data_IF_066591005159
#
_entry.id   IF_066591005159
#
_cell.length_a   1.000
_cell.length_b   1.000
_cell.length_c   1.000
_cell.angle_alpha   90.00
_cell.angle_beta   90.00
_cell.angle_gamma   90.00
#
_symmetry.space_group_name_H-M   'P 1'
#
loop_
_entity.id
_entity.type
_entity.pdbx_description
1 polymer ?
#
# COMPACT_ATOMS: atom_id res chain seq x y z
N UNK A 1 -39.71 59.91 59.22
CA UNK A 1 -39.41 58.66 59.51
C UNK A 1 -40.13 57.77 57.64
N UNK A 2 -39.84 57.19 56.71
CA UNK A 2 -38.51 57.20 56.68
C UNK A 2 -38.66 56.48 55.10
N UNK A 3 -38.39 57.19 54.15
CA UNK A 3 -37.91 57.26 52.80
C UNK A 3 -36.75 56.32 52.21
N UNK A 4 -36.00 56.30 53.33
CA UNK A 4 -34.37 55.79 53.92
C UNK A 4 -34.42 54.12 53.98
N UNK A 5 -35.28 53.91 55.11
CA UNK A 5 -35.85 52.52 55.66
C UNK A 5 -36.26 51.58 54.95
N UNK A 6 -37.49 52.77 53.97
CA UNK A 6 -37.76 51.65 52.67
C UNK A 6 -36.73 51.23 51.60
N UNK A 7 -35.75 51.70 51.22
CA UNK A 7 -34.90 51.33 50.35
C UNK A 7 -34.00 50.16 50.84
N UNK A 8 -33.66 50.44 52.07
CA UNK A 8 -32.55 49.78 52.40
C UNK A 8 -33.47 48.22 52.91
N UNK A 9 -34.59 47.89 52.72
CA UNK A 9 -35.29 46.45 52.60
C UNK A 9 -35.25 46.19 51.75
N UNK A 10 -35.30 47.04 50.65
CA UNK A 10 -35.68 46.06 48.86
C UNK A 10 -34.12 45.77 48.44
N UNK A 11 -32.95 46.27 49.10
CA UNK A 11 -31.64 46.01 49.18
C UNK A 11 -31.43 44.79 49.23
N UNK A 12 -31.81 44.83 50.52
CA UNK A 12 -31.56 43.46 51.46
C UNK A 12 -32.51 41.84 50.91
N UNK A 13 -33.30 42.20 50.27
CA UNK A 13 -34.70 41.18 49.83
C UNK A 13 -33.86 40.77 48.42
N UNK A 14 -33.15 41.54 47.99
CA UNK A 14 -32.42 41.44 46.21
C UNK A 14 -30.73 40.42 46.54
N UNK A 15 -30.54 40.54 47.60
CA UNK A 15 -29.42 39.53 48.15
C UNK A 15 -29.94 38.29 48.14
N UNK A 16 -30.84 37.86 48.49
CA UNK A 16 -30.94 36.36 49.34
C UNK A 16 -31.44 35.64 48.08
N UNK A 17 -31.62 36.29 47.13
CA UNK A 17 -32.04 35.34 45.51
C UNK A 17 -30.57 34.62 45.05
N UNK A 18 -29.35 34.71 45.37
CA UNK A 18 -28.08 34.45 44.21
C UNK A 18 -27.87 33.48 44.97
N UNK A 19 -28.31 32.65 46.15
CA UNK A 19 -27.91 31.84 47.05
C UNK A 19 -28.93 30.29 46.91
N UNK A 20 -28.76 30.05 45.62
CA UNK A 20 -29.80 28.83 45.59
C UNK A 20 -30.09 28.29 43.92
N UNK A 21 -28.92 28.27 43.43
CA UNK A 21 -28.45 27.20 42.15
C UNK A 21 -27.51 26.70 42.19
N UNK A 22 -26.63 25.80 43.23
CA UNK A 22 -26.27 24.88 43.09
C UNK A 22 -26.70 23.16 42.67
N UNK A 23 -27.12 23.50 41.62
CA UNK A 23 -27.74 22.15 40.52
C UNK A 23 -26.30 21.83 40.35
N UNK A 24 -25.61 20.50 41.01
CA UNK A 24 -25.02 19.50 41.28
C UNK A 24 -25.39 18.93 39.24
N UNK A 25 -24.71 20.28 38.65
CA UNK A 25 -23.96 19.69 36.98
C UNK A 25 -22.92 18.50 37.50
N UNK A 26 -23.78 17.22 37.12
CA UNK A 26 -22.83 15.84 36.58
C UNK A 26 -22.31 16.66 35.42
N UNK A 27 -21.09 17.39 35.65
CA UNK A 27 -20.31 17.62 34.91
C UNK A 27 -19.88 16.36 34.46
N UNK A 28 -20.30 15.04 33.43
CA UNK A 28 -19.67 14.78 32.79
C UNK A 28 -18.69 15.70 31.85
N UNK A 29 -17.79 15.86 32.60
CA UNK A 29 -16.08 16.19 31.95
C UNK A 29 -16.05 14.60 31.14
N UNK A 30 -16.58 14.83 29.87
CA UNK A 30 -15.59 14.17 28.73
C UNK A 30 -14.44 14.75 28.71
N UNK A 31 -13.96 14.48 29.82
CA UNK A 31 -11.88 15.16 29.27
C UNK A 31 -12.28 14.57 27.67
N UNK A 32 -11.92 15.82 27.20
CA UNK A 32 -11.46 16.28 25.85
C UNK A 32 -9.94 15.63 26.15
N UNK A 33 -9.39 14.38 26.44
CA UNK A 33 -8.11 14.09 26.15
C UNK A 33 -7.46 14.05 24.66
N UNK A 34 -6.72 14.81 24.41
CA UNK A 34 -6.00 14.80 23.06
C UNK A 34 -6.31 12.96 22.38
N UNK A 35 -7.00 12.96 21.13
CA UNK A 35 -7.05 11.53 20.58
C UNK A 35 -6.46 10.90 20.66
N UNK A 36 -6.52 9.76 20.29
CA UNK A 36 -5.53 8.66 19.91
C UNK A 36 -4.69 8.77 18.83
N UNK A 37 -3.17 9.20 18.20
CA UNK A 37 -3.07 9.63 17.00
C UNK A 37 -2.40 8.24 16.31
N UNK A 38 -2.72 7.78 15.36
CA UNK A 38 -2.21 6.52 14.79
C UNK A 38 -1.89 6.87 13.14
N UNK A 39 -0.15 6.92 13.27
CA UNK A 39 0.15 7.02 11.84
C UNK A 39 0.51 5.55 11.19
N UNK A 40 0.54 5.59 9.77
CA UNK A 40 0.66 4.14 8.98
C UNK A 40 1.70 3.94 7.78
N UNK A 41 2.42 3.82 7.32
CA UNK A 41 3.48 3.65 6.40
C UNK A 41 2.42 3.56 4.91
N UNK A 42 1.63 2.82 5.04
CA UNK A 42 0.80 2.62 3.39
C UNK A 42 -0.53 2.57 3.91
N UNK A 43 -1.74 2.54 3.28
CA UNK A 43 -3.58 3.00 3.60
C UNK A 43 -3.95 1.71 3.85
N UNK A 44 -3.30 0.62 3.46
CA UNK A 44 -4.30 -1.24 4.12
C UNK A 44 -4.22 -1.21 5.36
N UNK A 45 -2.84 -0.63 6.51
CA UNK A 45 -2.62 -0.69 7.58
C UNK A 45 -3.34 0.64 8.02
N UNK A 46 -3.77 1.86 7.05
CA UNK A 46 -4.60 2.81 8.11
C UNK A 46 -5.97 2.33 8.38
N UNK A 47 -6.54 1.32 7.11
CA UNK A 47 -7.56 0.89 6.65
C UNK A 47 -8.10 0.24 7.63
N UNK A 48 -7.47 -1.23 8.60
CA UNK A 48 -7.32 -1.95 9.74
C UNK A 48 -7.53 -0.98 10.57
N UNK A 49 -6.29 -0.09 11.43
CA UNK A 49 -6.44 0.99 12.03
C UNK A 49 -7.92 1.66 12.21
N UNK A 50 -8.53 2.31 11.08
CA UNK A 50 -9.87 3.21 11.32
C UNK A 50 -10.96 1.82 11.91
N UNK A 51 -10.89 0.95 11.41
CA UNK A 51 -11.95 -0.31 11.52
C UNK A 51 -11.84 -0.46 12.92
N UNK A 52 -10.71 -0.73 13.67
CA UNK A 52 -10.79 -0.79 15.00
C UNK A 52 -10.79 0.42 15.88
N UNK A 53 -10.38 1.51 15.63
CA UNK A 53 -10.36 2.69 16.21
C UNK A 53 -11.86 3.75 16.39
N UNK A 54 -12.37 3.62 15.11
CA UNK A 54 -13.22 4.49 15.00
C UNK A 54 -13.03 5.57 14.78
N UNK A 55 -14.48 6.68 15.96
CA UNK A 55 -14.04 7.35 15.78
C UNK A 55 -13.58 8.39 17.27
N UNK A 56 -12.24 7.03 18.08
CA UNK A 56 -11.75 7.10 19.18
C UNK A 56 -10.24 7.81 18.99
N UNK A 57 -10.03 7.12 17.68
CA UNK A 57 -8.33 7.79 17.18
C UNK A 57 -8.49 8.40 16.05
N UNK A 58 -7.74 9.30 15.90
CA UNK A 58 -7.21 9.96 14.92
C UNK A 58 -6.38 9.27 13.48
N UNK A 59 -6.73 8.71 12.56
CA UNK A 59 -5.74 7.85 11.54
C UNK A 59 -5.44 7.93 10.72
N UNK A 60 -3.77 8.72 10.32
CA UNK A 60 -3.60 9.16 8.76
C UNK A 60 -2.29 7.87 7.93
N UNK A 61 -2.59 7.95 7.09
CA UNK A 61 -1.07 6.85 6.18
C UNK A 61 -0.12 8.13 5.65
N UNK A 62 1.06 7.97 5.84
CA UNK A 62 2.12 8.23 5.10
C UNK A 62 1.75 8.61 3.25
N UNK A 63 1.97 7.02 2.50
CA UNK A 63 1.96 6.87 1.39
C UNK A 63 -0.34 6.29 1.19
N UNK A 64 -0.62 7.37 0.77
CA UNK A 64 -2.42 6.85 0.57
C UNK A 64 -3.01 6.73 -0.86
N UNK A 65 -2.14 6.86 -1.77
CA UNK A 65 -2.28 6.30 -3.60
C UNK A 65 -1.51 5.27 -3.94
N UNK A 66 -2.25 4.82 -4.63
CA UNK A 66 -1.67 3.30 -5.81
C UNK A 66 -0.35 3.43 -6.32
N UNK A 67 -0.42 4.53 -6.92
CA UNK A 67 0.51 5.29 -7.53
C UNK A 67 1.98 5.38 -7.06
N UNK A 68 2.05 5.42 -5.43
CA UNK A 68 3.66 5.84 -5.47
C UNK A 68 4.25 4.46 -5.18
N UNK A 69 5.17 4.52 -5.20
CA UNK A 69 6.03 2.70 -5.10
C UNK A 69 6.89 3.31 -3.66
N UNK A 70 6.55 2.08 -2.54
CA UNK A 70 7.05 2.42 -1.26
C UNK A 70 8.15 2.12 -1.20
N UNK A 71 9.27 1.72 -2.09
CA UNK A 71 10.18 1.12 -2.13
C UNK A 71 11.27 2.29 -2.20
N UNK A 72 10.38 3.08 -3.27
CA UNK A 72 11.78 3.89 -3.68
C UNK A 72 11.20 5.69 -2.97
N UNK A 73 10.40 5.83 -1.88
CA UNK A 73 9.68 6.81 -1.45
C UNK A 73 10.90 7.27 -0.23
N UNK A 74 10.53 8.66 -0.24
CA UNK A 74 11.16 9.73 -0.03
C UNK A 74 10.35 10.52 1.24
N UNK A 75 10.06 10.23 2.30
CA UNK A 75 9.68 11.41 3.05
C UNK A 75 9.69 12.36 3.38
N UNK A 76 8.60 13.43 3.61
CA UNK A 76 8.88 14.82 3.82
C UNK A 76 9.17 15.39 5.21
N UNK A 77 9.40 16.29 5.19
CA UNK A 77 9.47 16.90 6.47
C UNK A 77 7.60 16.64 7.37
N UNK A 78 7.08 17.13 6.42
CA UNK A 78 5.99 17.13 6.81
C UNK A 78 5.11 15.76 7.40
N UNK A 79 6.05 14.61 6.80
CA UNK A 79 5.92 13.23 6.86
C UNK A 79 6.28 12.92 8.84
N UNK A 80 7.39 13.60 8.67
CA UNK A 80 8.09 13.50 9.83
C UNK A 80 7.40 14.02 10.91
N UNK A 81 7.19 15.31 10.66
CA UNK A 81 6.19 15.73 11.65
C UNK A 81 4.67 14.87 11.78
N UNK A 82 3.96 14.41 11.28
CA UNK A 82 2.78 13.43 11.49
C UNK A 82 3.78 11.83 12.23
N UNK A 83 4.66 11.43 11.73
CA UNK A 83 5.20 10.42 13.12
C UNK A 83 5.20 10.78 14.17
N UNK A 84 6.00 12.49 14.30
CA UNK A 84 6.22 13.13 15.57
C UNK A 84 5.35 13.19 16.47
N UNK A 85 3.66 13.60 16.01
CA UNK A 85 2.53 14.01 16.59
C UNK A 85 1.95 12.95 17.00
N UNK A 86 2.12 11.49 16.48
CA UNK A 86 1.51 10.27 16.60
C UNK A 86 2.28 9.60 18.11
N UNK A 87 1.23 8.90 18.39
CA UNK A 87 1.47 7.75 19.64
C UNK A 87 1.22 6.34 19.12
N UNK A 88 1.13 6.06 17.92
CA UNK A 88 0.53 4.79 17.63
C UNK A 88 1.61 4.52 16.15
N UNK A 89 2.52 3.82 15.54
CA UNK A 89 2.44 3.57 14.32
C UNK A 89 2.34 2.10 14.20
N UNK A 90 1.86 2.17 12.96
CA UNK A 90 1.42 0.25 11.88
C UNK A 90 2.70 0.50 10.88
N UNK A 91 3.26 -0.48 10.46
CA UNK A 91 4.96 -0.70 9.65
C UNK A 91 4.69 -1.91 9.25
N UNK A 92 4.89 -2.27 7.51
CA UNK A 92 5.00 -3.23 6.99
C UNK A 92 6.06 -4.13 7.84
N UNK A 93 7.27 -3.19 8.02
CA UNK A 93 8.67 -4.13 7.95
C UNK A 93 9.53 -4.96 7.09
N UNK A 94 10.56 -6.01 7.48
CA UNK A 94 10.66 -6.70 6.55
C UNK A 94 11.59 -5.79 5.42
N UNK A 95 11.91 -4.79 5.42
CA UNK A 95 12.35 -4.15 4.66
C UNK A 95 11.82 -2.92 4.38
N UNK A 96 10.48 -3.33 3.33
CA UNK A 96 9.64 -2.61 3.02
C UNK A 96 9.27 -1.17 3.06
N UNK A 97 9.27 -0.83 3.92
CA UNK A 97 9.05 0.72 4.70
C UNK A 97 10.17 0.93 5.51
N UNK A 98 11.18 1.04 5.18
CA UNK A 98 12.53 1.00 6.01
C UNK A 98 12.94 2.48 6.18
N UNK A 99 12.32 3.23 5.53
CA UNK A 99 12.31 5.10 5.68
C UNK A 99 11.18 5.52 6.83
N UNK A 100 10.23 4.79 6.43
CA UNK A 100 9.34 4.67 7.71
C UNK A 100 10.13 4.06 9.25
N UNK A 101 10.57 3.08 9.14
CA UNK A 101 10.74 2.79 10.86
C UNK A 101 11.99 3.85 10.82
N UNK A 102 12.75 3.98 10.38
CA UNK A 102 14.06 5.80 10.60
C UNK A 102 13.01 6.69 10.79
N UNK A 103 11.92 7.21 10.49
CA UNK A 103 10.92 8.13 10.99
C UNK A 103 10.48 8.02 12.78
N UNK A 104 10.17 6.23 12.59
CA UNK A 104 9.10 6.19 13.59
C UNK A 104 10.53 5.81 15.26
N UNK A 105 12.03 5.09 14.73
CA UNK A 105 12.88 5.17 15.89
C UNK A 105 13.18 6.34 16.28
N UNK A 106 13.43 7.64 15.73
CA UNK A 106 13.40 9.21 16.02
C UNK A 106 12.41 9.38 16.86
N UNK A 107 10.86 8.74 17.71
CA UNK A 107 10.15 9.08 18.19
C UNK A 107 10.15 8.37 19.40
N UNK A 108 10.81 8.53 20.63
CA UNK A 108 10.69 7.62 21.87
C UNK A 108 9.46 7.45 22.13
N UNK A 109 8.60 8.13 21.98
CA UNK A 109 7.15 7.83 22.66
C UNK A 109 6.27 7.01 21.59
N UNK A 110 6.88 6.43 20.90
CA UNK A 110 5.67 6.17 19.61
C UNK A 110 5.34 4.68 20.10
N UNK A 111 4.50 4.03 19.97
CA UNK A 111 3.92 2.27 20.33
C UNK A 111 4.59 1.76 19.18
N UNK A 112 4.85 1.23 18.56
CA UNK A 112 5.27 0.30 16.54
C UNK A 112 4.88 -0.82 17.31
N UNK A 113 3.69 -1.21 15.70
CA UNK A 113 3.06 -2.71 15.13
C UNK A 113 4.06 -2.70 14.08
N UNK A 114 5.15 -4.08 13.97
CA UNK A 114 5.38 -3.96 13.01
C UNK A 114 4.88 -5.47 12.51
N UNK A 115 4.62 -5.53 10.78
CA UNK A 115 3.90 -6.60 10.68
C UNK A 115 4.83 -7.61 10.67
N UNK A 116 6.16 -7.52 9.76
CA UNK A 116 7.09 -8.35 9.83
C UNK A 116 7.70 -9.45 10.86
N UNK A 117 7.39 -8.56 12.17
CA UNK A 117 8.11 -9.00 13.25
C UNK A 117 6.34 -9.83 14.12
N UNK A 118 5.80 -9.15 13.96
CA UNK A 118 4.26 -10.07 14.19
C UNK A 118 4.16 -11.95 13.59
N UNK A 119 4.94 -11.50 12.03
CA UNK A 119 5.10 -13.16 11.49
C UNK A 119 6.25 -13.71 11.63
N UNK A 120 7.33 -13.04 12.66
CA UNK A 120 8.37 -13.58 12.87
C UNK A 120 9.37 -14.03 11.45
N UNK A 121 9.40 -13.36 10.73
CA UNK A 121 10.33 -12.70 9.57
C UNK A 121 11.71 -12.69 10.07
N UNK A 122 12.65 -13.25 9.05
CA UNK A 122 14.00 -12.83 9.11
C UNK A 122 14.33 -11.68 8.08
N UNK A 123 15.61 -11.39 8.45
CA UNK A 123 16.48 -10.78 7.36
C UNK A 123 16.51 -11.22 6.07
N UNK A 124 15.81 -10.62 4.71
CA UNK A 124 15.82 -11.17 3.67
C UNK A 124 14.89 -12.27 3.44
N UNK A 125 13.80 -12.51 4.49
CA UNK A 125 12.29 -13.23 3.88
C UNK A 125 11.89 -12.07 3.05
N UNK A 126 10.72 -12.55 2.38
CA UNK A 126 9.80 -11.76 1.27
C UNK A 126 8.69 -11.07 2.18
N UNK A 127 9.04 -9.28 2.07
CA UNK A 127 8.19 -8.49 2.64
C UNK A 127 7.11 -8.01 2.44
N UNK A 128 6.49 -8.74 1.21
CA UNK A 128 5.16 -8.53 0.78
C UNK A 128 4.16 -9.17 1.85
N UNK A 129 3.84 -9.56 3.05
CA UNK A 129 3.35 -9.97 4.21
C UNK A 129 1.65 -9.56 3.81
N UNK A 130 1.21 -8.49 3.45
CA UNK A 130 -0.05 -8.43 3.12
C UNK A 130 -1.36 -9.23 2.41
N UNK A 131 0.16 -10.17 1.63
CA UNK A 131 -0.94 -10.99 1.21
C UNK A 131 -1.03 -12.63 2.23
N UNK A 132 0.10 -12.50 2.94
CA UNK A 132 -0.27 -13.47 4.04
C UNK A 132 -1.54 -13.14 4.56
N UNK A 133 -2.47 -14.70 4.72
CA UNK A 133 -4.12 -14.53 5.39
C UNK A 133 -3.72 -13.97 7.10
N UNK A 134 -2.82 -14.37 7.31
CA UNK A 134 -2.90 -14.06 8.94
C UNK A 134 -2.26 -12.26 9.48
N UNK A 135 -1.54 -11.82 8.96
CA UNK A 135 -1.15 -10.94 9.08
C UNK A 135 -1.93 -9.45 9.61
N UNK A 136 -2.99 -9.26 8.72
CA UNK A 136 -4.36 -8.11 9.35
C UNK A 136 -5.01 -8.64 10.57
N UNK A 137 -5.34 -9.73 10.65
CA UNK A 137 -5.55 -10.58 11.55
C UNK A 137 -4.49 -10.17 13.71
N UNK A 138 -3.12 -10.55 12.73
CA UNK A 138 -1.94 -10.40 13.84
C UNK A 138 -2.48 -8.93 13.89
N UNK A 139 -2.39 -7.69 13.60
CA UNK A 139 -2.44 -6.77 13.26
C UNK A 139 -3.54 -6.10 14.10
N UNK A 140 -4.53 -6.72 13.63
CA UNK A 140 -5.85 -6.20 14.39
C UNK A 140 -5.91 -6.36 15.93
N UNK A 141 -5.36 -7.80 16.41
CA UNK A 141 -5.27 -8.20 17.74
C UNK A 141 -4.41 -7.05 18.62
N UNK A 142 -3.27 -7.27 18.41
CA UNK A 142 -2.09 -6.01 18.48
C UNK A 142 -2.57 -4.42 18.61
N UNK A 143 -3.12 -3.65 17.38
CA UNK A 143 -3.59 -2.78 17.76
C UNK A 143 -5.12 -2.57 18.75
N UNK A 144 -6.06 -3.32 18.88
CA UNK A 144 -6.55 -3.54 20.00
C UNK A 144 -6.12 -3.47 21.24
N UNK A 145 -4.73 -4.34 21.67
CA UNK A 145 -4.77 -4.64 22.38
C UNK A 145 -3.98 -2.79 23.23
N UNK A 146 -2.98 -2.82 22.04
CA UNK A 146 -2.60 -0.85 22.35
C UNK A 146 -3.52 -0.03 22.56
N UNK A 147 -4.50 0.01 22.33
CA UNK A 147 -5.70 1.03 22.28
C UNK A 147 -6.68 0.93 23.73
N UNK A 148 -6.57 -0.59 24.00
CA UNK A 148 -7.52 -1.03 25.38
C UNK A 148 -6.26 -0.12 26.08
N UNK A 149 -5.26 -0.23 26.47
CA UNK A 149 -4.37 0.03 27.19
C UNK A 149 -3.75 1.91 27.56
N UNK A 150 -4.14 2.28 26.19
CA UNK A 150 -3.76 3.58 26.37
C UNK A 150 -5.36 4.28 26.79
N UNK A 151 -6.21 3.62 26.38
CA UNK A 151 -8.11 4.23 26.64
C UNK A 151 -8.73 3.27 27.14
N UNK A 152 -9.04 2.35 28.35
CA UNK A 152 -9.48 1.57 28.60
C UNK A 152 -11.01 1.56 28.93
N UNK A 153 -11.41 3.08 29.17
CA UNK A 153 -12.82 3.37 28.98
C UNK A 153 -13.42 2.83 27.61
N UNK A 154 -12.67 2.84 26.68
CA UNK A 154 -13.33 2.30 25.62
C UNK A 154 -12.97 0.75 24.84
N UNK A 155 -12.88 0.27 26.14
CA UNK A 155 -12.22 -1.33 25.65
C UNK A 155 -13.22 -1.91 24.49
N UNK A 156 -14.35 -2.31 25.15
CA UNK A 156 -15.28 -3.31 24.86
C UNK A 156 -15.75 -2.71 22.99
N UNK A 157 -15.76 -1.26 22.88
CA UNK A 157 -15.67 -0.50 21.64
C UNK A 157 -14.51 -1.48 20.72
N UNK A 158 -12.91 -1.52 21.23
CA UNK A 158 -12.28 -1.41 20.01
C UNK A 158 -12.29 -3.01 20.02
N UNK A 159 -13.07 -4.06 21.07
CA UNK A 159 -12.70 -5.20 21.08
C UNK A 159 -14.32 -6.22 19.80
N UNK A 160 -15.25 -5.17 20.33
CA UNK A 160 -15.85 -5.35 19.14
C UNK A 160 -15.53 -5.04 17.83
N UNK A 161 -15.28 -3.62 17.47
CA UNK A 161 -14.75 -3.57 16.17
C UNK A 161 -13.99 -4.47 15.81
N UNK A 162 -12.64 -4.66 16.67
CA UNK A 162 -12.22 -6.21 16.03
C UNK A 162 -12.28 -7.24 15.81
N UNK A 163 -13.35 -7.90 16.29
CA UNK A 163 -13.97 -9.29 15.93
C UNK A 163 -14.84 -8.84 14.58
N UNK A 164 -15.38 -7.51 14.83
CA UNK A 164 -16.27 -7.33 13.49
C UNK A 164 -15.58 -7.47 12.14
N UNK A 165 -13.88 -6.76 11.86
CA UNK A 165 -13.23 -6.70 11.23
C UNK A 165 -12.40 -7.96 10.76
N UNK A 166 -11.99 -8.94 11.75
CA UNK A 166 -11.74 -10.17 11.85
C UNK A 166 -12.78 -11.34 11.41
N UNK A 167 -14.06 -11.13 11.30
CA UNK A 167 -15.35 -11.74 10.45
C UNK A 167 -15.27 -11.09 9.34
N UNK A 168 -14.90 -9.74 9.03
CA UNK A 168 -15.11 -9.60 7.15
C UNK A 168 -13.60 -10.26 6.81
N UNK A 169 -12.23 -10.26 7.30
CA UNK A 169 -11.21 -10.95 6.50
C UNK A 169 -11.21 -11.94 6.64
N UNK A 170 -12.67 -12.86 7.25
CA UNK A 170 -12.95 -14.49 7.13
C UNK A 170 -13.13 -14.70 5.85
N UNK A 171 -13.61 -13.84 5.08
CA UNK A 171 -14.21 -13.88 3.89
C UNK A 171 -13.33 -14.36 2.63
N UNK A 172 -11.87 -14.08 2.83
CA UNK A 172 -10.63 -13.72 2.42
C UNK A 172 -9.84 -14.85 2.68
N UNK A 173 -9.78 -15.20 3.81
CA UNK A 173 -9.11 -16.62 4.61
C UNK A 173 -10.07 -17.86 3.72
N UNK A 174 -11.83 -17.59 3.61
CA UNK A 174 -12.61 -18.63 3.30
C UNK A 174 -12.04 -19.16 1.99
N UNK A 175 -12.05 -17.97 1.19
CA UNK A 175 -11.67 -17.83 -0.47
C UNK A 175 -10.69 -18.45 -0.72
N UNK A 176 -9.44 -18.23 -0.20
CA UNK A 176 -8.19 -18.65 -0.18
C UNK A 176 -8.41 -20.02 -0.07
N UNK A 177 -9.15 -21.14 0.56
CA UNK A 177 -9.29 -22.11 1.47
C UNK A 177 -10.11 -23.08 0.22
N UNK A 178 -11.23 -22.34 -0.83
CA UNK A 178 -11.85 -22.64 -1.47
C UNK A 178 -11.43 -23.13 -2.79
N UNK A 179 -10.34 -22.12 -2.93
CA UNK A 179 -9.54 -22.81 -3.99
C UNK A 179 -8.41 -23.14 -4.06
N UNK A 180 -7.56 -24.06 -3.19
CA UNK A 180 -6.57 -24.39 -2.42
C UNK A 180 -7.06 -25.87 -3.30
N UNK A 181 -7.83 -26.11 -3.17
CA UNK A 181 -8.06 -27.50 -3.88
C UNK A 181 -7.80 -27.64 -5.21
N UNK A 182 -7.92 -26.59 -6.24
CA UNK A 182 -7.53 -26.45 -7.59
C UNK A 182 -6.56 -25.94 -7.83
N UNK A 183 -5.53 -25.44 -7.00
CA UNK A 183 -4.70 -24.73 -7.24
C UNK A 183 -3.44 -25.36 -6.68
N UNK A 184 -3.69 -26.27 -5.67
CA UNK A 184 -2.72 -27.32 -5.34
C UNK A 184 -1.67 -28.20 -6.30
N UNK A 185 -0.19 -27.76 -6.22
CA UNK A 185 0.77 -28.49 -6.96
C UNK A 185 0.90 -28.04 -8.43
N UNK A 186 -0.21 -27.22 -9.04
CA UNK A 186 0.43 -26.38 -10.28
C UNK A 186 1.36 -25.56 -10.26
N UNK A 187 2.25 -25.44 -11.52
CA UNK A 187 3.01 -24.71 -11.43
C UNK A 187 2.69 -23.27 -11.86
N UNK A 188 2.90 -21.87 -11.24
CA UNK A 188 2.87 -20.68 -11.75
C UNK A 188 4.48 -19.98 -11.82
N UNK A 189 4.20 -19.11 -12.75
CA UNK A 189 5.45 -17.91 -13.10
C UNK A 189 4.52 -16.76 -11.97
N UNK A 190 5.23 -16.40 -11.26
CA UNK A 190 5.30 -15.08 -10.97
C UNK A 190 6.28 -13.97 -11.47
N UNK A 191 5.71 -12.91 -11.71
CA UNK A 191 6.70 -12.23 -12.05
C UNK A 191 7.86 -11.21 -11.24
N UNK A 192 7.14 -11.17 -10.22
CA UNK A 192 7.43 -10.62 -8.78
C UNK A 192 7.41 -11.11 -7.88
N UNK A 193 8.46 -11.22 -6.69
CA UNK A 193 7.50 -12.20 -5.21
C UNK A 193 6.24 -11.27 -4.41
N UNK A 194 5.64 -10.74 -5.09
CA UNK A 194 4.57 -9.61 -4.54
C UNK A 194 3.32 -10.87 -4.25
N UNK A 195 3.17 -11.61 -4.68
CA UNK A 195 1.68 -12.64 -4.44
C UNK A 195 2.55 -14.01 -3.55
N UNK A 196 3.55 -14.13 -3.62
CA UNK A 196 4.23 -15.71 -2.86
C UNK A 196 3.47 -16.28 -1.78
N UNK A 197 3.19 -15.27 -1.16
CA UNK A 197 2.42 -16.09 0.46
C UNK A 197 0.85 -16.63 0.09
N UNK A 198 0.59 -15.60 -0.96
CA UNK A 198 -0.68 -16.71 -1.99
C UNK A 198 -0.35 -17.71 -2.32
N UNK A 199 0.20 -17.91 -3.17
CA UNK A 199 1.08 -18.89 -3.76
C UNK A 199 1.30 -20.02 -2.90
N UNK A 200 2.10 -19.70 -2.02
CA UNK A 200 2.47 -20.67 -0.77
C UNK A 200 0.95 -21.10 -0.12
N UNK A 201 -0.09 -20.52 0.12
CA UNK A 201 -1.49 -20.31 0.89
C UNK A 201 -2.29 -21.16 0.19
N UNK A 202 -2.49 -21.53 -1.21
CA UNK A 202 -2.70 -21.64 -2.10
C UNK A 202 -2.29 -23.54 -2.69
N UNK A 203 -0.85 -23.46 -2.24
CA UNK A 203 0.19 -24.73 -2.45
C UNK A 203 -0.26 -24.80 -3.76
N UNK A 204 0.33 -23.48 -5.24
CA UNK A 204 0.66 -23.80 -5.88
C UNK A 204 2.29 -23.93 -5.76
N UNK A 205 2.78 -24.08 -6.94
CA UNK A 205 4.77 -24.33 -7.22
C UNK A 205 5.52 -23.96 -8.12
N UNK A 206 6.70 -23.44 -7.61
CA UNK A 206 7.09 -22.02 -8.43
C UNK A 206 8.33 -23.07 -8.74
N UNK A 207 9.05 -22.97 -9.65
CA UNK A 207 10.71 -23.64 -10.37
C UNK A 207 11.70 -22.75 -9.50
N UNK A 208 12.77 -23.48 -9.42
CA UNK A 208 13.95 -22.10 -9.35
C UNK A 208 14.22 -21.06 -9.80
N UNK A 209 14.23 -20.94 -11.34
CA UNK A 209 14.25 -20.24 -12.46
C UNK A 209 13.25 -19.24 -12.18
N UNK A 210 12.21 -19.68 -12.16
CA UNK A 210 10.98 -18.48 -11.53
C UNK A 210 11.04 -17.94 -10.33
N UNK A 211 11.85 -18.02 -8.86
CA UNK A 211 11.90 -17.37 -7.97
C UNK A 211 13.18 -16.27 -8.45
N UNK A 212 14.13 -16.83 -9.04
CA UNK A 212 15.38 -15.89 -9.50
C UNK A 212 15.37 -14.93 -10.46
N UNK A 213 13.79 -15.02 -11.70
CA UNK A 213 13.65 -14.37 -12.17
C UNK A 213 12.71 -13.00 -11.31
N UNK A 214 11.91 -13.88 -10.59
CA UNK A 214 10.87 -12.88 -9.65
C UNK A 214 11.71 -11.84 -8.52
N UNK A 215 12.72 -12.63 -8.04
CA UNK A 215 13.82 -11.71 -7.54
C UNK A 215 14.54 -10.68 -8.39
N UNK A 216 14.97 -11.25 -9.41
CA UNK A 216 15.77 -9.97 -10.24
C UNK A 216 14.81 -9.32 -10.83
N UNK A 217 13.76 -9.07 -10.59
CA UNK A 217 12.63 -8.45 -11.25
C UNK A 217 12.57 -7.26 -10.05
N UNK A 218 12.40 -7.81 -9.05
CA UNK A 218 12.33 -7.03 -7.84
C UNK A 218 13.22 -6.25 -7.80
N UNK A 219 14.68 -6.69 -7.88
CA UNK A 219 15.79 -5.53 -7.92
C UNK A 219 16.36 -4.79 -9.02
N UNK A 220 15.20 -4.96 -10.03
CA UNK A 220 16.00 -4.19 -11.14
C UNK A 220 16.29 -4.44 -12.25
N UNK A 221 17.41 -6.36 -11.82
CA UNK A 221 17.76 -6.89 -12.59
C UNK A 221 17.73 -7.63 -14.01
N UNK A 222 17.94 -7.90 -14.58
CA UNK A 222 17.52 -8.92 -15.40
C UNK A 222 18.24 -10.23 -15.15
N UNK A 223 16.92 -11.58 -15.62
CA UNK A 223 17.00 -12.73 -15.29
C UNK A 223 18.56 -13.04 -15.99
N UNK A 224 19.39 -14.66 -15.50
CA UNK A 224 20.14 -15.12 -16.67
C UNK A 224 19.14 -15.52 -18.11
N UNK A 225 20.59 -15.38 -18.77
CA UNK A 225 19.56 -16.39 -20.12
C UNK A 225 19.11 -17.62 -19.87
N UNK A 226 20.01 -18.20 -19.39
CA UNK A 226 19.23 -19.78 -19.54
C UNK A 226 18.09 -20.00 -18.57
N UNK A 227 18.13 -19.06 -17.49
CA UNK A 227 16.74 -18.97 -16.71
C UNK A 227 15.65 -18.75 -17.09
N UNK A 228 15.64 -17.67 -17.78
CA UNK A 228 15.02 -17.12 -19.45
C UNK A 228 14.58 -18.28 -20.41
N UNK A 229 15.33 -19.14 -20.85
CA UNK A 229 15.35 -20.11 -22.00
C UNK A 229 14.13 -21.05 -20.94
N UNK A 230 14.90 -21.53 -19.54
CA UNK A 230 13.90 -22.33 -19.12
C UNK A 230 12.85 -22.30 -18.85
N UNK A 231 12.20 -20.83 -18.91
CA UNK A 231 11.38 -20.50 -18.58
C UNK A 231 9.94 -20.38 -19.36
N UNK A 232 10.62 -19.91 -20.62
CA UNK A 232 9.88 -19.95 -21.76
C UNK A 232 9.54 -21.21 -22.18
N UNK A 233 10.37 -22.32 -22.27
CA UNK A 233 10.18 -23.50 -22.26
C UNK A 233 9.32 -24.49 -21.41
N UNK A 234 8.89 -23.68 -20.28
CA UNK A 234 7.94 -24.19 -19.40
C UNK A 234 6.89 -23.12 -19.72
N UNK A 235 6.60 -22.40 -20.66
CA UNK A 235 5.77 -21.36 -21.34
C UNK A 235 4.65 -22.42 -22.20
N UNK A 236 5.53 -22.79 -23.17
CA UNK A 236 5.67 -23.39 -24.54
C UNK A 236 4.94 -24.71 -24.41
N UNK A 237 5.35 -25.73 -23.35
CA UNK A 237 5.25 -27.02 -23.06
C UNK A 237 4.01 -27.06 -21.88
N UNK A 238 3.51 -25.93 -21.54
CA UNK A 238 2.28 -25.76 -20.52
C UNK A 238 2.23 -26.46 -18.90
N UNK A 239 3.79 -26.74 -18.78
CA UNK A 239 4.32 -26.47 -17.42
C UNK A 239 3.78 -26.14 -16.35
N UNK A 240 4.09 -24.94 -17.02
CA UNK A 240 3.36 -23.49 -16.36
C UNK A 240 2.12 -22.92 -16.41
N UNK A 241 1.16 -23.35 -15.43
CA UNK A 241 -0.11 -23.43 -15.64
C UNK A 241 -1.59 -21.62 -16.06
N UNK A 242 -0.64 -20.88 -15.43
CA UNK A 242 -0.85 -19.95 -15.31
C UNK A 242 0.54 -18.46 -14.77
N UNK A 243 0.50 -17.74 -15.09
CA UNK A 243 1.40 -15.94 -15.10
C UNK A 243 0.59 -15.72 -13.76
N UNK A 244 1.35 -14.92 -12.91
CA UNK A 244 0.94 -13.79 -12.06
C UNK A 244 1.64 -12.88 -12.05
N UNK A 245 0.72 -11.86 -12.44
CA UNK A 245 1.59 -10.33 -13.01
C UNK A 245 1.60 -9.41 -12.13
N UNK A 246 2.79 -8.87 -11.35
CA UNK A 246 2.54 -7.56 -11.20
C UNK A 246 2.40 -6.69 -11.96
N UNK A 247 1.21 -5.46 -12.18
CA UNK A 247 1.25 -4.89 -13.18
C UNK A 247 1.64 -3.40 -12.92
N UNK A 248 2.24 -3.14 -11.72
CA UNK A 248 3.14 -2.18 -11.39
C UNK A 248 4.32 -1.98 -12.00
N UNK A 249 4.94 -3.39 -12.01
CA UNK A 249 6.61 -3.45 -12.53
C UNK A 249 6.49 -4.22 -13.56
N UNK A 250 7.10 -3.41 -14.84
CA UNK A 250 7.07 -4.45 -15.93
C UNK A 250 8.30 -3.61 -16.50
N UNK A 251 9.15 -4.26 -17.33
CA UNK A 251 9.94 -4.50 -18.43
C UNK A 251 9.73 -5.21 -19.62
N UNK A 252 10.79 -5.44 -20.94
CA UNK A 252 10.49 -5.97 -21.94
C UNK A 252 10.83 -7.30 -21.46
N UNK A 253 11.73 -7.67 -20.79
CA UNK A 253 11.90 -9.68 -20.28
C UNK A 253 10.50 -10.12 -19.90
N UNK A 254 9.19 -9.47 -19.10
CA UNK A 254 8.52 -9.69 -18.51
C UNK A 254 7.09 -9.17 -19.32
N UNK A 255 6.98 -7.98 -20.48
CA UNK A 255 6.20 -8.03 -21.67
C UNK A 255 6.34 -9.35 -22.65
N UNK A 256 7.39 -9.67 -22.77
CA UNK A 256 8.47 -10.94 -23.84
C UNK A 256 6.83 -12.35 -23.24
N UNK A 257 7.15 -12.17 -21.60
CA UNK A 257 7.36 -13.22 -21.25
C UNK A 257 5.17 -13.25 -21.29
N UNK A 258 4.86 -12.29 -20.42
CA UNK A 258 3.22 -12.38 -20.83
C UNK A 258 2.71 -12.79 -22.38
N UNK A 259 3.64 -11.94 -23.30
CA UNK A 259 2.80 -12.35 -24.58
C UNK A 259 3.28 -13.84 -25.49
N UNK A 260 4.04 -14.63 -24.78
CA UNK A 260 4.43 -15.75 -24.96
C UNK A 260 3.82 -16.63 -24.37
N UNK A 261 3.16 -16.25 -23.12
CA UNK A 261 2.10 -17.06 -22.03
C UNK A 261 0.66 -16.82 -23.06
N UNK A 262 0.05 -15.79 -23.36
CA UNK A 262 -1.08 -15.72 -24.08
C UNK A 262 -0.91 -16.59 -25.85
N UNK A 263 0.20 -16.33 -26.46
CA UNK A 263 0.22 -17.15 -27.32
C UNK A 263 0.13 -18.78 -27.47
N UNK A 264 0.94 -18.85 -26.56
CA UNK A 264 0.97 -20.70 -25.59
C UNK A 264 -1.09 -20.59 -25.02
N UNK A 265 -1.86 -20.02 -24.89
CA UNK A 265 -3.06 -19.53 -24.08
C UNK A 265 -2.70 -20.48 -22.58
N UNK A 266 -1.49 -19.56 -21.98
CA UNK A 266 -1.54 -19.85 -20.78
C UNK A 266 -2.30 -18.56 -19.62
N UNK A 267 -3.00 -18.79 -19.46
CA UNK A 267 -3.64 -17.84 -18.19
C UNK A 267 -2.75 -16.58 -17.47
N UNK A 268 -3.15 -15.63 -18.06
CA UNK A 268 -2.48 -14.24 -16.48
C UNK A 268 -3.30 -13.54 -15.76
N UNK A 269 -2.73 -13.92 -14.74
CA UNK A 269 -3.89 -13.21 -13.19
C UNK A 269 -2.79 -11.47 -13.17
N UNK A 270 -3.59 -10.51 -13.01
CA UNK A 270 -3.24 -9.46 -12.60
C UNK A 270 -2.92 -9.21 -11.33
N UNK A 271 -1.98 -8.80 -10.37
CA UNK A 271 -2.08 -8.80 -9.30
C UNK A 271 -1.63 -7.11 -9.25
N UNK A 272 -1.55 -6.30 -8.11
CA UNK A 272 -1.19 -5.25 -7.76
C UNK A 272 -0.33 -5.18 -6.21
N UNK A 273 0.55 -4.54 -6.30
CA UNK A 273 1.49 -3.96 -4.85
C UNK A 273 1.02 -3.91 -3.69
N UNK A 274 0.23 -2.63 -4.42
CA UNK A 274 -0.12 -1.37 -3.55
C UNK A 274 -1.68 -1.56 -3.70
N UNK A 275 -2.35 -1.33 -2.58
CA UNK A 275 -3.94 -1.01 -2.58
C UNK A 275 -4.60 -0.22 -3.49
N UNK A 276 -5.51 -0.78 -4.34
CA UNK A 276 -5.97 0.34 -5.79
C UNK A 276 -7.08 1.45 -4.74
N UNK A 277 -6.72 2.22 -5.48
CA UNK A 277 -7.72 3.29 -4.89
C UNK A 277 -9.20 3.42 -5.14
N UNK A 278 -9.92 3.79 -3.69
CA UNK A 278 -11.62 3.86 -3.97
C UNK A 278 -11.62 2.05 -3.47
N UNK A 279 -11.02 1.34 -2.71
CA UNK A 279 -11.30 0.03 -2.41
C UNK A 279 -10.54 -0.65 -1.35
N UNK A 280 -11.24 -1.73 -0.30
CA UNK A 280 -10.50 -1.73 0.76
C UNK A 280 -9.40 -2.63 0.60
N UNK A 281 -9.07 -2.91 1.82
CA UNK A 281 -8.16 -3.90 1.38
C UNK A 281 -9.00 -5.14 1.06
N UNK A 282 -10.16 -5.84 2.14
CA UNK A 282 -11.06 -6.77 1.51
C UNK A 282 -11.44 -6.84 0.30
N UNK A 283 -11.96 -6.18 -0.24
CA UNK A 283 -12.21 -5.52 -1.44
C UNK A 283 -11.09 -6.20 -2.74
N UNK A 284 -9.87 -5.42 -2.44
CA UNK A 284 -8.83 -5.57 -2.95
C UNK A 284 -8.39 -7.15 -3.38
N UNK A 285 -8.36 -7.97 -2.03
CA UNK A 285 -8.15 -9.39 -2.22
C UNK A 285 -9.10 -10.23 -2.69
N UNK A 286 -10.00 -9.91 -2.19
CA UNK A 286 -11.19 -10.78 -2.64
C UNK A 286 -11.57 -10.56 -4.14
N UNK A 287 -11.32 -9.38 -5.03
CA UNK A 287 -11.15 -9.41 -6.52
C UNK A 287 -10.27 -10.17 -7.00
N UNK A 288 -8.75 -9.70 -6.51
CA UNK A 288 -7.91 -10.61 -7.12
C UNK A 288 -8.10 -12.80 -6.75
N UNK A 289 -8.68 -12.68 -5.75
CA UNK A 289 -8.87 -14.18 -5.60
C UNK A 289 -10.40 -14.99 -6.45
N UNK A 290 -10.93 -13.86 -6.70
CA UNK A 290 -12.29 -13.98 -7.70
C UNK A 290 -11.76 -14.06 -9.23
N UNK A 291 -10.97 -13.51 -9.70
CA UNK A 291 -10.57 -13.36 -11.24
C UNK A 291 -9.69 -14.96 -11.09
N UNK A 292 -8.83 -15.01 -9.90
CA UNK A 292 -7.88 -16.60 -10.10
C UNK A 292 -9.53 -17.55 -9.84
N UNK A 293 -9.93 -17.93 -9.44
CA UNK A 293 -11.21 -18.58 -9.18
C UNK A 293 -11.80 -18.79 -10.62
N UNK A 294 -12.15 -17.75 -11.65
CA UNK A 294 -12.63 -17.87 -12.58
C UNK A 294 -11.75 -18.64 -13.80
N UNK A 295 -10.08 -18.27 -13.44
CA UNK A 295 -9.04 -18.78 -14.55
C UNK A 295 -8.98 -20.00 -13.69
N UNK A 296 -9.30 -20.47 -12.90
CA UNK A 296 -8.75 -22.03 -11.92
C UNK A 296 -10.19 -22.96 -12.27
N UNK A 297 -11.20 -22.13 -12.88
CA UNK A 297 -12.47 -22.79 -13.59
C UNK A 297 -12.48 -23.24 -15.17
N UNK A 298 -11.21 -22.63 -15.81
CA UNK A 298 -10.91 -23.13 -17.33
C UNK A 298 -11.23 -21.14 -18.02
N UNK A 299 -11.69 -20.37 -17.64
CA UNK A 299 -11.24 -18.79 -18.21
C UNK A 299 -10.13 -18.63 -18.51
N UNK A 300 -10.07 -17.71 -19.50
CA UNK A 300 -8.57 -17.55 -20.51
C UNK A 300 -8.08 -16.53 -19.57
N UNK A 301 -8.07 -16.06 -18.36
CA UNK A 301 -7.38 -14.65 -17.76
C UNK A 301 -7.65 -13.79 -18.21
N UNK A 302 -6.99 -12.79 -17.87
CA UNK A 302 -6.78 -11.01 -18.28
C UNK A 302 -6.25 -10.86 -19.43
N UNK A 303 -6.89 -10.03 -19.93
CA UNK A 303 -5.47 -8.53 -20.64
C UNK A 303 -4.93 -8.19 -19.93
N UNK A 304 -3.34 -7.80 -20.26
CA UNK A 304 -2.91 -6.97 -19.63
C UNK A 304 -3.38 -5.83 -18.94
N UNK A 305 -3.22 -5.44 -17.82
CA UNK A 305 -4.19 -4.20 -17.46
C UNK A 305 -3.17 -3.14 -17.25
N UNK A 306 -3.17 -2.24 -18.35
CA UNK A 306 -2.61 -1.21 -18.53
C UNK A 306 -3.23 -0.21 -17.41
N UNK A 307 -2.28 0.01 -16.71
CA UNK A 307 -2.52 1.94 -15.67
C UNK A 307 -2.82 2.64 -16.61
N UNK A 308 -4.21 3.10 -16.78
CA UNK A 308 -4.06 4.40 -17.49
C UNK A 308 -3.60 5.68 -16.73
N UNK A 309 -2.66 5.98 -17.42
CA UNK A 309 -1.79 6.94 -16.53
C UNK A 309 -0.20 6.87 -17.04
N UNK A 310 0.53 5.53 -17.93
CA UNK A 310 1.73 5.40 -18.54
C UNK A 310 1.89 5.90 -19.87
N UNK A 311 0.95 6.33 -20.64
CA UNK A 311 1.03 6.40 -21.96
C UNK A 311 0.01 8.30 -22.14
N UNK A 312 1.35 9.18 -21.97
CA UNK A 312 1.25 10.20 -22.89
C UNK A 312 2.48 10.66 -22.08
N UNK A 313 3.73 10.69 -23.22
CA UNK A 313 3.86 11.14 -23.45
C UNK A 313 5.44 9.97 -24.37
N UNK A 314 5.11 10.71 -26.12
CA UNK A 314 6.08 10.38 -27.03
C UNK A 314 5.23 9.87 -28.20
N UNK A 315 4.69 10.99 -28.89
CA UNK A 315 4.18 10.52 -30.03
C UNK A 315 4.57 12.29 -30.76
N UNK A 316 6.01 12.62 -30.67
CA UNK A 316 6.16 13.22 -31.78
C UNK A 316 6.19 13.15 -33.48
N UNK A 317 4.71 13.43 -33.65
CA UNK A 317 4.61 13.17 -35.28
C UNK A 317 5.16 14.25 -36.08
N UNK A 318 6.11 13.88 -36.73
CA UNK A 318 7.34 14.39 -37.52
C UNK A 318 6.24 14.69 -38.95
N UNK A 319 5.67 15.98 -39.02
CA UNK A 319 4.86 16.42 -40.28
C UNK A 319 6.17 16.79 -40.83
N UNK A 320 6.73 16.26 -42.26
CA UNK A 320 7.51 16.73 -43.15
C UNK A 320 6.71 17.82 -44.29
N UNK A 321 7.95 19.43 -43.35
CA UNK A 321 8.06 20.20 -44.61
C UNK A 321 8.69 20.14 -45.51
N UNK A 322 8.25 19.84 -46.89
CA UNK A 322 9.23 19.74 -48.27
C UNK A 322 9.36 21.59 -48.30
N UNK A 323 10.82 21.91 -48.27
CA UNK A 323 11.11 23.42 -48.85
C UNK A 323 11.97 22.99 -50.15
N UNK A 324 11.07 23.66 -51.14
CA UNK A 324 11.70 23.59 -52.33
C UNK A 324 13.08 24.53 -52.16
N UNK A 325 13.90 24.72 -52.56
CA UNK A 325 15.29 25.12 -53.00
C UNK A 325 15.03 25.83 -54.73
N UNK A 326 14.69 27.25 -54.30
CA UNK A 326 14.93 28.42 -55.47
C UNK A 326 16.73 28.82 -55.06
N UNK A 327 17.70 28.73 -56.35
CA UNK A 327 19.14 28.90 -56.12
C UNK A 327 19.18 30.36 -56.59
N UNK A 328 19.93 30.77 -55.79
CA UNK A 328 20.90 32.02 -55.77
C UNK A 328 22.11 31.90 -56.19
N UNK A 329 23.15 31.83 -57.21
CA UNK A 329 24.49 32.34 -57.14
C UNK A 329 24.56 33.89 -56.89
N UNK A 330 26.07 33.23 -56.13
CA UNK A 330 26.90 34.43 -56.32
C UNK A 330 28.52 33.46 -55.86
N UNK A 331 29.08 34.29 -56.69
CA UNK A 331 30.62 34.23 -57.22
C UNK A 331 31.46 35.10 -56.31
N UNK A 332 32.46 34.46 -56.02
CA UNK A 332 33.99 35.17 -55.99
C UNK A 332 34.77 35.65 -54.48
N UNK A 333 35.70 34.92 -54.41
CA UNK A 333 37.05 35.19 -54.56
C UNK A 333 38.04 35.78 -52.81
N UNK A 334 38.71 34.93 -53.18
CA UNK A 334 40.00 35.33 -52.61
C UNK A 334 40.77 35.14 -51.34
N UNK A 335 41.92 34.94 -50.59
CA UNK A 335 42.69 34.98 -50.48
C UNK A 335 43.30 34.63 -48.71
N UNK A 336 43.88 33.38 -48.57
CA UNK A 336 45.59 33.50 -48.21
C UNK A 336 45.93 34.04 -46.48
N UNK A 337 46.62 32.95 -46.39
CA UNK A 337 47.46 33.33 -45.22
C UNK A 337 47.27 32.94 -43.76
N UNK A 338 47.65 32.19 -43.39
CA UNK A 338 49.43 31.06 -42.60
C UNK A 338 49.24 31.49 -41.04
N UNK A 339 49.57 30.20 -40.85
CA UNK A 339 50.60 30.24 -39.98
C UNK A 339 50.62 31.23 -38.18
N UNK A 340 50.81 30.45 -37.37
CA UNK A 340 52.25 30.08 -37.10
C UNK A 340 51.55 29.59 -35.61
N UNK A 341 51.95 28.51 -34.97
CA UNK A 341 52.53 28.34 -33.49
C UNK A 341 52.41 28.22 -31.81
N UNK A 342 52.38 27.26 -31.34
CA UNK A 342 52.98 27.20 -30.00
C UNK A 342 52.47 27.99 -28.90
N UNK A 343 51.71 27.30 -27.74
CA UNK A 343 52.55 26.18 -27.16
C UNK A 343 51.43 26.02 -26.30
#
# INVERSE_FOLDING_TARGET
MNKLFKLLAVFAAFTLVLVGCSSKSNSNSSSSGEKIKIVTSVNFYAEVAKSIAGDKAEVSSIISSSSVDPHDFEPTAQDAKKVSDSSVAILNGGGYDSWFEKLTDNNKNITKINGAKLLNLKDGDNEHIWYNPEVMSKVADELTKILTEKDSANKEFYEKNRDSYKKELSKVIDKIKSLKEKANGKQVLTTEPVFEYAVDSLGFKTSDEVKKLAQATEEGNDPSPQDLKNIQEQIKSKKISLVINNVQTTNKTIEGLITLAEENKVPVLNVTETQPDGKTYIEWMLDQYNKLEEILNGGSGEKAYHVEGAEEEHSHSHEGHSHSHEGHDHNDNDRDKKEDEKK
#
